data_IF_172247956138
#
_entry.id   IF_172247956138
#
_cell.length_a   1.000
_cell.length_b   1.000
_cell.length_c   1.000
_cell.angle_alpha   90.00
_cell.angle_beta   90.00
_cell.angle_gamma   90.00
#
_symmetry.space_group_name_H-M   'P 1'
#
loop_
_entity.id
_entity.type
_entity.pdbx_description
1 polymer ?
#
# COMPACT_ATOMS: atom_id res chain seq x y z
N UNK A 1 12.65 -8.56 4.70
CA UNK A 1 11.25 -8.33 4.84
C UNK A 1 10.56 -9.10 3.46
N UNK A 2 9.38 -10.07 4.06
CA UNK A 2 9.10 -9.89 2.50
C UNK A 2 7.62 -9.71 2.69
N UNK A 3 7.17 -9.65 1.32
CA UNK A 3 6.24 -9.33 0.88
C UNK A 3 4.63 -10.07 1.53
N UNK A 4 3.59 -9.53 2.27
CA UNK A 4 2.82 -9.52 2.83
C UNK A 4 1.46 -9.50 1.48
N UNK A 5 0.67 -10.35 1.71
CA UNK A 5 -0.56 -10.28 1.12
C UNK A 5 -1.96 -9.07 1.79
N UNK A 6 -2.33 -7.91 1.52
CA UNK A 6 -3.49 -7.63 1.91
C UNK A 6 -4.79 -7.90 2.26
N UNK A 7 -5.02 -9.35 1.97
CA UNK A 7 -6.03 -10.28 2.23
C UNK A 7 -5.69 -11.03 3.60
N UNK A 8 -4.12 -11.25 3.32
CA UNK A 8 -3.71 -11.65 4.51
C UNK A 8 -3.54 -10.90 6.10
N UNK A 9 -3.02 -10.15 5.98
CA UNK A 9 -2.98 -8.59 6.82
C UNK A 9 -2.61 -7.72 6.49
N UNK A 10 -3.24 -6.86 7.46
CA UNK A 10 -2.90 -5.66 6.81
C UNK A 10 -1.81 -4.84 7.95
N UNK A 11 -0.68 -3.45 7.62
CA UNK A 11 -0.08 -3.11 8.32
C UNK A 11 -0.86 -2.11 9.36
N UNK A 12 -0.22 -1.89 10.60
CA UNK A 12 -0.77 -0.77 11.50
C UNK A 12 -1.32 0.86 11.10
N UNK A 13 -2.52 0.58 11.16
CA UNK A 13 -3.02 2.17 10.78
C UNK A 13 -1.33 3.61 10.60
N UNK A 14 -1.09 4.42 9.97
CA UNK A 14 -0.57 5.34 9.85
C UNK A 14 0.78 5.23 10.15
N UNK A 15 1.32 3.36 9.27
CA UNK A 15 2.55 3.53 9.45
C UNK A 15 3.04 3.37 8.01
N UNK A 16 4.09 3.75 7.96
CA UNK A 16 4.64 4.01 6.24
C UNK A 16 5.51 2.79 6.32
N UNK A 17 4.82 1.95 4.79
CA UNK A 17 5.27 1.05 4.60
C UNK A 17 5.59 0.90 2.87
N UNK A 18 6.32 0.10 2.58
CA UNK A 18 6.23 0.20 1.02
C UNK A 18 5.44 -0.95 0.61
N UNK A 19 4.90 -0.87 -0.50
CA UNK A 19 3.43 -1.32 -0.89
C UNK A 19 3.46 -1.94 -2.52
N UNK A 20 3.53 -2.89 -2.88
CA UNK A 20 2.95 -3.44 -4.59
C UNK A 20 2.06 -3.07 -5.09
N UNK A 21 1.49 -2.39 -6.21
CA UNK A 21 -0.31 -2.47 -6.77
C UNK A 21 -0.07 -3.04 -7.64
N UNK A 22 -1.28 -3.78 -8.26
CA UNK A 22 -1.70 -4.63 -9.39
C UNK A 22 -1.66 -4.46 -10.39
N UNK A 23 -0.88 -3.34 -10.56
CA UNK A 23 0.03 -3.31 -12.53
C UNK A 23 1.73 -3.23 -11.72
N UNK A 24 1.65 -3.87 -10.76
CA UNK A 24 3.62 -4.30 -10.13
C UNK A 24 4.11 -2.62 -9.96
N UNK A 25 3.14 -1.65 -9.58
CA UNK A 25 4.02 -0.30 -9.26
C UNK A 25 4.49 -0.43 -7.95
N UNK A 26 6.11 -0.02 -7.56
CA UNK A 26 5.94 -0.25 -6.50
C UNK A 26 5.89 1.53 -5.48
N UNK A 27 5.62 1.57 -4.70
CA UNK A 27 5.78 3.06 -4.07
C UNK A 27 5.52 2.90 -1.92
N UNK A 28 5.94 3.89 -1.60
CA UNK A 28 5.68 3.97 -0.27
C UNK A 28 4.23 4.52 -0.06
N UNK A 29 3.34 4.07 1.15
CA UNK A 29 1.99 4.51 1.56
C UNK A 29 1.69 4.12 3.06
N UNK A 30 1.00 4.53 3.24
CA UNK A 30 0.50 4.45 4.93
C UNK A 30 -1.15 3.76 4.57
N UNK A 31 -1.83 2.84 5.40
CA UNK A 31 -2.88 2.56 5.23
C UNK A 31 -3.92 3.63 6.62
N UNK A 32 -4.99 4.39 6.17
CA UNK A 32 -5.24 5.47 6.74
C UNK A 32 -6.40 4.44 8.16
N UNK A 33 -6.81 4.83 8.84
CA UNK A 33 -7.65 4.57 10.20
C UNK A 33 -8.67 4.32 9.72
N UNK A 34 -9.71 4.96 8.45
CA UNK A 34 -10.99 4.36 7.31
C UNK A 34 -10.59 3.22 6.47
N UNK A 35 -9.49 2.70 6.67
CA UNK A 35 -8.98 1.50 5.64
C UNK A 35 -8.75 1.91 4.30
N UNK A 36 -8.49 2.78 4.03
CA UNK A 36 -8.13 3.53 2.81
C UNK A 36 -6.44 3.89 2.66
N UNK A 37 -5.89 3.41 1.55
CA UNK A 37 -4.68 3.70 1.32
C UNK A 37 -4.31 5.19 0.70
N UNK A 38 -3.03 5.49 1.24
CA UNK A 38 -2.42 7.10 1.10
C UNK A 38 -1.45 6.84 0.35
N UNK A 39 -1.49 6.77 -1.04
CA UNK A 39 0.08 6.61 -1.45
C UNK A 39 1.05 7.93 -1.72
N UNK A 40 1.62 8.11 -1.15
CA UNK A 40 2.79 9.17 -1.47
C UNK A 40 3.37 9.88 -2.95
N UNK A 41 3.28 8.78 -3.64
CA UNK A 41 3.30 8.50 -5.28
C UNK A 41 2.15 9.08 -6.20
N UNK A 42 2.05 10.45 -6.54
CA UNK A 42 1.13 10.85 -6.99
C UNK A 42 0.67 10.19 -8.38
N UNK A 43 1.62 10.43 -9.35
CA UNK A 43 1.42 9.56 -10.32
C UNK A 43 1.03 8.71 -10.21
N UNK A 44 0.95 7.55 -8.90
CA UNK A 44 0.57 6.24 -9.02
C UNK A 44 -0.91 6.43 -8.27
N UNK A 45 -0.61 7.10 -7.75
CA UNK A 45 -2.43 7.51 -7.06
C UNK A 45 -3.05 7.73 -7.29
N UNK A 46 -2.77 8.60 -8.63
CA UNK A 46 -4.26 9.22 -9.69
C UNK A 46 -4.37 8.03 -10.80
N UNK A 47 -3.77 6.86 -10.88
CA UNK A 47 -4.61 5.53 -11.67
C UNK A 47 -5.43 5.27 -10.35
N UNK A 48 -5.56 5.63 -9.55
CA UNK A 48 -6.35 4.65 -8.63
C UNK A 48 -6.38 2.80 -8.64
N UNK A 49 -4.74 2.78 -7.85
CA UNK A 49 -4.67 1.37 -7.99
C UNK A 49 -4.86 0.60 -7.04
N UNK A 50 -5.15 -0.64 -6.85
CA UNK A 50 -5.65 -1.70 -5.94
C UNK A 50 -4.38 -2.01 -6.00
N UNK A 51 -4.01 -2.05 -4.18
CA UNK A 51 -2.84 -1.94 -3.12
C UNK A 51 -3.29 -3.66 -3.10
N UNK A 52 -1.83 -4.67 -3.33
CA UNK A 52 -1.96 -6.01 -3.59
C UNK A 52 -0.87 -7.00 -2.14
N UNK A 53 -0.13 -6.03 -2.33
CA UNK A 53 0.77 -6.74 -0.78
C UNK A 53 1.43 -5.21 -0.28
N UNK A 54 2.35 -5.40 0.89
CA UNK A 54 3.16 -4.55 1.27
C UNK A 54 4.14 -5.35 2.37
N UNK A 55 4.93 -4.30 3.09
CA UNK A 55 5.82 -5.17 3.81
C UNK A 55 6.72 -3.91 4.62
N UNK A 56 7.11 -3.85 5.57
CA UNK A 56 7.56 -3.34 6.38
C UNK A 56 9.26 -2.69 5.85
#
# INVERSE_FOLDING_TARGET
MEWINVTEKLPKPLSRVWVETDSGRKTTAYLKSDGQWFLFCREIADTNPTIVRWRN
#
